data_IF_540818332095
#
_entry.id   IF_540818332095
#
_cell.length_a   1.000
_cell.length_b   1.000
_cell.length_c   1.000
_cell.angle_alpha   90.00
_cell.angle_beta   90.00
_cell.angle_gamma   90.00
#
_symmetry.space_group_name_H-M   'P 1'
#
loop_
_entity.id
_entity.type
_entity.pdbx_description
1 polymer ?
#
# COMPACT_ATOMS: atom_id res chain seq x y z
N UNK A 1 -1.12 52.30 12.60
CA UNK A 1 -2.26 51.22 12.28
C UNK A 1 -1.25 50.06 12.39
N UNK A 2 -1.66 49.42 13.17
CA UNK A 2 -0.96 48.11 13.09
C UNK A 2 -1.77 46.99 12.67
N UNK A 3 -1.08 46.58 11.67
CA UNK A 3 -1.58 45.20 10.52
C UNK A 3 -1.58 43.74 11.87
N UNK A 4 -2.57 43.52 12.19
CA UNK A 4 -2.65 42.27 12.68
C UNK A 4 -2.47 41.32 12.05
N UNK A 5 -1.34 40.51 11.59
CA UNK A 5 -1.58 38.78 10.62
C UNK A 5 -1.87 38.34 11.36
N UNK A 6 -3.22 38.10 11.67
CA UNK A 6 -3.55 37.02 12.14
C UNK A 6 -2.90 35.44 11.23
N UNK A 7 -1.91 35.20 12.61
CA UNK A 7 -1.67 33.38 11.75
C UNK A 7 -2.84 32.75 12.13
N UNK A 8 -4.34 32.46 10.75
CA UNK A 8 -5.37 31.32 11.21
C UNK A 8 -4.30 29.79 11.60
N UNK A 9 -4.43 29.43 12.46
CA UNK A 9 -3.79 28.12 13.16
C UNK A 9 -4.49 27.04 12.30
N UNK A 10 -3.88 27.33 10.91
CA UNK A 10 -4.60 25.73 10.39
C UNK A 10 -4.39 24.79 11.06
N UNK A 11 -5.70 23.51 11.53
CA UNK A 11 -5.62 22.86 12.10
C UNK A 11 -4.63 21.50 10.95
N UNK A 12 -3.95 20.89 11.57
CA UNK A 12 -2.70 19.60 11.09
C UNK A 12 -3.87 18.99 10.17
N UNK A 13 -3.68 18.89 8.85
CA UNK A 13 -4.53 17.86 7.70
C UNK A 13 -3.26 16.51 7.71
N UNK A 14 -3.87 15.70 8.05
CA UNK A 14 -3.71 14.03 8.57
C UNK A 14 -3.74 13.03 7.25
N UNK A 15 -3.20 12.92 7.26
CA UNK A 15 -3.21 11.30 6.06
C UNK A 15 -2.70 9.94 6.73
N UNK A 16 -3.90 8.90 6.65
CA UNK A 16 -3.35 7.83 7.28
C UNK A 16 -2.71 6.92 5.89
N UNK A 17 -2.06 6.39 6.06
CA UNK A 17 -1.03 5.94 5.12
C UNK A 17 -0.88 4.36 5.42
N UNK A 18 -1.00 2.88 4.38
CA UNK A 18 -1.26 1.95 4.74
C UNK A 18 0.08 1.39 3.95
N UNK A 19 0.94 0.29 4.45
CA UNK A 19 1.93 -0.59 3.92
C UNK A 19 1.58 -1.43 2.89
N UNK A 20 2.09 -2.00 2.03
CA UNK A 20 2.02 -3.15 0.95
C UNK A 20 2.58 -4.05 1.31
N UNK A 21 3.14 -4.98 0.40
CA UNK A 21 3.95 -6.57 0.81
C UNK A 21 5.22 -6.41 0.66
N UNK A 22 6.14 -6.89 1.71
CA UNK A 22 7.50 -6.66 2.23
C UNK A 22 7.82 -6.08 3.45
N UNK A 23 5.93 -5.53 3.85
CA UNK A 23 6.19 -4.70 5.26
C UNK A 23 6.08 -6.20 6.62
N UNK A 24 5.22 -7.17 6.08
CA UNK A 24 5.29 -8.64 6.93
C UNK A 24 6.39 -8.59 8.12
N UNK A 25 6.68 -9.33 9.31
CA UNK A 25 7.25 -10.10 9.42
C UNK A 25 6.42 -11.04 11.06
N UNK A 26 7.26 -11.59 11.44
CA UNK A 26 6.65 -13.01 12.18
C UNK A 26 6.72 -11.94 13.79
N UNK A 27 5.74 -11.97 14.33
CA UNK A 27 4.74 -11.54 15.44
C UNK A 27 4.35 -9.91 15.28
N UNK A 28 4.14 -9.50 14.04
CA UNK A 28 3.41 -7.99 13.73
C UNK A 28 2.02 -8.19 14.42
N UNK A 29 2.06 -7.29 14.93
CA UNK A 29 0.41 -7.06 15.56
C UNK A 29 0.29 -7.83 16.98
N UNK A 30 0.92 -8.67 17.13
CA UNK A 30 0.81 -9.33 18.44
C UNK A 30 0.63 -8.24 19.76
N UNK A 31 1.37 -7.76 20.39
CA UNK A 31 1.42 -6.77 21.13
C UNK A 31 -0.37 -6.32 21.00
N UNK A 32 -0.53 -5.88 20.13
CA UNK A 32 -2.03 -5.13 19.92
C UNK A 32 -2.73 -6.26 20.51
N UNK A 33 -2.95 -7.68 19.76
CA UNK A 33 -3.59 -8.06 20.08
C UNK A 33 -4.19 -8.92 21.60
N UNK A 34 -2.84 -8.93 22.26
CA UNK A 34 -2.61 -9.13 23.40
C UNK A 34 -3.58 -7.93 24.09
N UNK A 35 -2.72 -6.77 24.10
CA UNK A 35 -2.99 -5.80 24.79
C UNK A 35 -4.84 -4.80 24.71
N UNK A 36 -4.89 -5.26 23.66
CA UNK A 36 -6.39 -4.25 22.87
C UNK A 36 -7.34 -4.96 22.64
N UNK A 37 -9.00 -4.98 22.97
CA UNK A 37 -9.67 -6.15 22.92
C UNK A 37 -10.43 -5.94 21.65
N UNK A 38 -10.30 -4.43 20.92
CA UNK A 38 -10.70 -4.11 19.29
C UNK A 38 -9.78 -4.67 18.71
N UNK A 39 -8.63 -4.69 19.10
CA UNK A 39 -7.59 -5.40 18.33
C UNK A 39 -7.78 -6.77 18.06
N UNK A 40 -7.83 -7.36 19.11
CA UNK A 40 -8.14 -8.92 19.03
C UNK A 40 -9.34 -9.42 18.12
N UNK A 41 -10.67 -8.38 18.38
CA UNK A 41 -11.58 -8.74 17.59
C UNK A 41 -11.81 -8.21 16.20
N UNK A 42 -10.56 -7.81 15.52
CA UNK A 42 -10.43 -8.02 14.13
C UNK A 42 -9.49 -9.00 13.55
N UNK A 43 -8.30 -9.44 14.22
CA UNK A 43 -7.66 -11.18 14.20
C UNK A 43 -9.25 -12.40 14.40
N UNK A 44 -9.96 -11.90 15.09
CA UNK A 44 -10.95 -13.05 15.32
C UNK A 44 -11.88 -13.20 14.04
N UNK A 45 -12.19 -11.72 14.06
CA UNK A 45 -13.42 -11.77 12.67
C UNK A 45 -12.55 -12.44 10.98
N UNK A 46 -10.99 -11.82 11.43
CA UNK A 46 -10.04 -12.28 10.29
C UNK A 46 -10.24 -13.84 10.10
N UNK A 47 -9.94 -15.12 11.36
CA UNK A 47 -9.91 -16.67 11.36
C UNK A 47 -11.26 -16.80 10.89
N UNK A 48 -12.49 -16.22 11.45
CA UNK A 48 -13.72 -16.95 10.93
C UNK A 48 -14.02 -17.00 9.33
N UNK A 49 -13.51 -15.64 8.50
CA UNK A 49 -13.69 -15.26 7.47
C UNK A 49 -12.42 -16.49 6.38
N UNK A 50 -11.15 -16.19 6.73
CA UNK A 50 -10.11 -17.42 5.95
C UNK A 50 -10.49 -18.66 6.64
N UNK A 51 -9.55 -19.33 5.32
CA UNK A 51 -9.62 -20.58 5.50
C UNK A 51 -8.14 -21.41 6.08
N UNK A 52 -7.07 -20.43 6.88
CA UNK A 52 -5.83 -20.24 7.61
C UNK A 52 -6.17 -19.71 8.72
N UNK A 53 -5.41 -20.25 9.69
CA UNK A 53 -5.22 -18.84 11.11
C UNK A 53 -4.39 -18.61 10.85
N UNK A 54 -5.07 -17.22 10.66
CA UNK A 54 -4.07 -15.74 10.46
C UNK A 54 -3.21 -15.11 11.75
N UNK A 55 -3.85 -15.84 13.06
CA UNK A 55 -2.94 -15.48 14.00
C UNK A 55 -1.40 -16.74 14.04
N UNK A 56 -1.68 -18.00 13.59
CA UNK A 56 -0.51 -19.02 13.68
C UNK A 56 0.33 -17.64 12.30
N UNK A 57 -0.16 -17.83 11.05
CA UNK A 57 1.13 -16.89 10.46
C UNK A 57 1.02 -15.59 10.83
N UNK A 58 0.63 -14.98 11.29
CA UNK A 58 1.29 -13.40 12.04
C UNK A 58 1.95 -13.72 13.12
N UNK A 59 2.27 -14.48 14.26
CA UNK A 59 2.48 -14.55 15.20
C UNK A 59 3.42 -15.77 15.69
N UNK A 60 3.41 -16.39 14.42
CA UNK A 60 4.52 -17.40 14.76
C UNK A 60 5.34 -18.20 13.67
N UNK A 61 6.05 -18.49 13.96
CA UNK A 61 7.21 -18.82 12.98
C UNK A 61 6.33 -20.03 12.06
N UNK A 62 7.22 -19.37 10.65
CA UNK A 62 6.01 -19.94 9.47
C UNK A 62 6.91 -19.33 8.04
N UNK A 63 6.53 -20.29 6.75
CA UNK A 63 7.21 -19.40 5.84
C UNK A 63 6.55 -19.04 4.80
N UNK A 64 4.94 -19.06 4.91
CA UNK A 64 3.61 -19.05 4.34
C UNK A 64 3.22 -17.30 4.57
N UNK A 65 3.98 -16.58 5.43
CA UNK A 65 4.04 -15.05 5.53
C UNK A 65 4.65 -14.47 4.66
N UNK A 66 5.56 -15.02 3.65
CA UNK A 66 6.16 -14.54 2.78
C UNK A 66 5.58 -14.78 1.28
N UNK A 67 4.41 -15.84 1.32
CA UNK A 67 3.67 -16.17 -0.03
C UNK A 67 2.69 -15.53 -0.26
N UNK A 68 2.29 -14.87 -1.15
CA UNK A 68 1.52 -13.51 -1.63
C UNK A 68 0.16 -14.02 -1.24
N UNK A 69 -0.63 -14.85 -1.27
CA UNK A 69 -1.71 -15.23 -0.83
C UNK A 69 -2.23 -15.55 0.88
N UNK A 70 -1.23 -15.97 1.26
CA UNK A 70 -1.35 -15.39 2.74
C UNK A 70 -1.05 -13.69 2.94
N UNK A 71 0.43 -13.42 2.39
CA UNK A 71 0.93 -11.63 3.01
C UNK A 71 -0.02 -10.84 3.18
N UNK A 72 -1.01 -11.13 1.79
CA UNK A 72 -1.99 -10.04 1.38
C UNK A 72 -2.86 -9.84 2.56
N UNK A 73 -3.42 -11.15 2.69
CA UNK A 73 -4.13 -11.18 4.27
C UNK A 73 -3.70 -10.69 5.68
N UNK A 74 -2.71 -10.87 5.48
CA UNK A 74 -1.69 -10.82 7.06
C UNK A 74 -1.37 -9.36 7.40
N UNK A 75 -1.02 -9.02 6.42
CA UNK A 75 -0.50 -6.95 6.22
C UNK A 75 -2.05 -6.24 6.36
N UNK A 76 -3.56 -6.55 5.67
CA UNK A 76 -4.27 -5.83 5.82
C UNK A 76 -5.01 -6.18 6.83
N UNK A 77 -4.91 -7.58 7.76
CA UNK A 77 -5.50 -8.17 9.16
C UNK A 77 -4.71 -7.34 10.31
N UNK A 78 -3.27 -7.14 10.32
CA UNK A 78 -3.05 -6.42 10.81
C UNK A 78 -2.72 -4.67 11.50
N UNK A 79 -2.54 -4.58 9.99
CA UNK A 79 -3.18 -2.72 9.70
C UNK A 79 -4.63 -2.61 10.11
N UNK A 80 -5.40 -3.37 10.02
CA UNK A 80 -7.03 -2.84 10.34
C UNK A 80 -7.19 -2.75 11.91
N UNK A 81 -6.33 -3.79 12.37
CA UNK A 81 -6.21 -3.81 14.16
C UNK A 81 -5.30 -2.89 15.02
N UNK A 82 -4.72 -2.30 14.09
CA UNK A 82 -3.64 -0.89 14.65
C UNK A 82 -4.44 -0.16 14.16
N UNK A 83 -5.57 0.43 13.01
CA UNK A 83 -6.09 1.55 12.84
C UNK A 83 -6.89 1.73 13.82
N UNK A 84 -7.96 0.30 14.05
CA UNK A 84 -8.86 0.68 15.27
C UNK A 84 -8.54 1.34 16.46
N UNK A 85 -7.27 0.71 17.01
CA UNK A 85 -6.65 1.43 17.87
C UNK A 85 -6.00 2.74 17.78
N UNK A 86 -5.67 3.40 16.80
CA UNK A 86 -5.41 4.55 16.25
C UNK A 86 -6.64 5.44 16.30
N UNK A 87 -7.23 4.61 16.06
CA UNK A 87 -9.35 5.80 16.00
C UNK A 87 -10.08 5.52 17.15
N UNK A 88 -9.73 4.80 18.45
CA UNK A 88 -9.81 4.64 19.28
C UNK A 88 -9.59 5.89 20.35
N UNK A 89 -8.43 5.94 20.00
CA UNK A 89 -7.80 7.23 20.58
C UNK A 89 -8.20 8.83 20.78
N UNK A 90 -8.87 8.56 19.10
CA UNK A 90 -9.72 9.54 18.17
C UNK A 90 -8.90 10.68 17.65
N UNK A 91 -7.46 9.90 17.08
CA UNK A 91 -7.37 10.32 16.06
C UNK A 91 -7.79 9.77 14.61
N UNK A 92 -8.19 10.82 13.63
CA UNK A 92 -8.81 10.51 12.22
C UNK A 92 -8.44 11.10 11.25
N UNK A 93 -8.15 10.51 10.31
CA UNK A 93 -7.26 11.13 8.79
C UNK A 93 -8.46 11.83 8.52
N UNK A 94 -7.75 12.26 7.68
CA UNK A 94 -8.61 13.95 6.84
C UNK A 94 -8.34 12.87 5.27
N UNK A 95 -7.81 12.08 4.78
CA UNK A 95 -6.99 11.11 3.69
C UNK A 95 -6.91 10.32 4.14
N UNK A 96 -6.90 8.58 3.14
CA UNK A 96 -6.07 7.80 3.21
C UNK A 96 -5.42 7.89 2.48
N UNK A 97 -4.18 7.21 1.96
CA UNK A 97 -3.88 6.10 0.79
C UNK A 97 -3.18 4.91 1.59
N UNK A 98 -2.71 4.55 0.68
CA UNK A 98 -2.34 2.62 0.80
C UNK A 98 -0.91 2.16 -0.39
N UNK A 99 0.12 1.48 0.19
CA UNK A 99 0.60 1.18 -1.28
C UNK A 99 0.17 -0.18 -1.47
N UNK A 100 -0.45 -0.64 -2.98
CA UNK A 100 -0.80 -1.99 -3.66
C UNK A 100 -1.44 -2.27 -2.64
N UNK A 101 -1.55 -3.79 -1.75
CA UNK A 101 -2.28 -4.40 -1.03
C UNK A 101 -2.84 -3.11 -0.12
N UNK A 102 -2.24 -2.27 0.61
CA UNK A 102 -2.71 -1.29 1.39
C UNK A 102 -3.55 -0.01 0.92
N UNK A 103 -3.54 0.28 -0.48
CA UNK A 103 -5.20 1.04 -0.87
C UNK A 103 -6.44 0.26 -0.38
N UNK A 104 -6.31 -1.31 -0.10
CA UNK A 104 -7.35 -1.81 0.48
C UNK A 104 -7.87 -1.61 2.34
N UNK A 105 -7.00 -1.41 2.39
CA UNK A 105 -6.78 -0.59 4.13
C UNK A 105 -7.60 0.50 3.89
N UNK A 106 -6.90 1.46 2.84
CA UNK A 106 -7.67 3.21 2.80
C UNK A 106 -9.36 2.51 2.35
N UNK A 107 -9.64 1.82 1.62
CA UNK A 107 -10.78 1.71 1.04
C UNK A 107 -11.74 1.38 2.33
N UNK A 108 -11.15 0.28 3.43
CA UNK A 108 -12.00 -0.09 4.87
C UNK A 108 -11.79 1.52 5.78
N UNK A 109 -10.91 2.01 5.62
CA UNK A 109 -10.83 3.52 6.75
C UNK A 109 -11.92 4.42 6.02
N UNK A 110 -11.71 4.60 4.67
CA UNK A 110 -12.68 5.46 4.21
C UNK A 110 -14.31 5.07 3.66
N UNK A 111 -14.52 3.65 4.50
CA UNK A 111 -16.01 2.86 4.66
C UNK A 111 -16.14 2.73 3.00
N UNK A 112 -15.14 2.76 2.45
CA UNK A 112 -16.02 2.24 0.53
C UNK A 112 -16.27 0.63 1.13
N UNK A 113 -15.59 -0.26 1.89
CA UNK A 113 -15.47 -1.92 1.77
C UNK A 113 -15.53 -2.15 3.52
N UNK A 114 -16.41 -2.51 3.43
CA UNK A 114 -16.46 -3.78 5.51
C UNK A 114 -15.24 -4.31 5.48
N UNK A 115 -14.43 -4.24 6.42
CA UNK A 115 -13.25 -5.38 6.68
C UNK A 115 -13.60 -6.67 6.04
N UNK A 116 -14.36 -7.21 6.45
CA UNK A 116 -14.57 -8.60 6.37
C UNK A 116 -15.25 -8.65 4.83
N UNK A 117 -15.01 -7.87 3.76
CA UNK A 117 -15.38 -7.74 2.26
C UNK A 117 -14.51 -7.76 1.65
N UNK A 118 -13.38 -6.95 2.59
CA UNK A 118 -12.22 -6.54 2.00
C UNK A 118 -11.05 -7.38 2.35
N UNK A 119 -11.06 -8.29 3.34
CA UNK A 119 -10.09 -9.41 3.78
C UNK A 119 -10.83 -10.63 2.55
N UNK A 120 -11.83 -11.04 2.48
CA UNK A 120 -11.98 -12.08 1.21
C UNK A 120 -11.58 -11.58 -0.63
N UNK A 121 -11.48 -10.57 -0.62
CA UNK A 121 -11.08 -9.55 -1.49
C UNK A 121 -9.52 -10.26 -1.89
N UNK A 122 -8.83 -9.34 -0.61
CA UNK A 122 -7.45 -9.34 -0.75
C UNK A 122 -6.99 -10.91 -0.37
N UNK A 123 -7.77 -12.10 -0.12
CA UNK A 123 -7.09 -13.30 -0.34
C UNK A 123 -7.44 -13.59 -1.64
N UNK A 124 -8.79 -13.29 -2.31
CA UNK A 124 -8.90 -13.42 -3.55
C UNK A 124 -7.73 -12.83 -4.39
N UNK A 125 -7.61 -11.85 -4.36
CA UNK A 125 -6.28 -11.02 -5.09
C UNK A 125 -4.91 -11.69 -4.71
N UNK A 126 -4.76 -12.04 -3.65
CA UNK A 126 -3.28 -12.79 -3.18
C UNK A 126 -3.10 -13.99 -4.17
N UNK A 127 -4.29 -14.88 -4.38
CA UNK A 127 -4.43 -16.12 -4.70
C UNK A 127 -4.04 -15.71 -6.88
N UNK A 128 -4.87 -14.94 -6.69
CA UNK A 128 -4.84 -14.43 -8.40
C UNK A 128 -3.26 -13.86 -8.86
N UNK A 129 -2.70 -13.40 -8.28
CA UNK A 129 -1.45 -12.79 -8.45
C UNK A 129 -0.63 -13.62 -8.07
N UNK A 130 -0.51 -14.68 -7.46
CA UNK A 130 0.19 -15.57 -6.90
C UNK A 130 0.45 -16.90 -8.19
N UNK A 131 -0.92 -16.81 -8.66
CA UNK A 131 -0.74 -17.97 -9.62
C UNK A 131 -1.00 -17.40 -11.19
N UNK A 132 -1.29 -16.03 -11.54
CA UNK A 132 -0.93 -15.53 -12.80
C UNK A 132 0.20 -15.62 -13.93
N UNK A 133 0.88 -15.75 -13.25
CA UNK A 133 2.10 -15.69 -14.05
C UNK A 133 3.21 -17.32 -13.74
N UNK A 134 3.41 -18.36 -14.41
CA UNK A 134 4.21 -19.13 -13.90
C UNK A 134 5.50 -19.13 -13.23
N UNK A 135 5.89 -19.48 -12.05
CA UNK A 135 7.18 -19.65 -11.27
C UNK A 135 8.54 -19.17 -12.60
N UNK A 136 9.16 -18.33 -12.47
CA UNK A 136 10.53 -18.06 -13.22
C UNK A 136 10.25 -17.51 -14.39
N UNK A 137 8.71 -16.75 -14.81
CA UNK A 137 8.81 -16.18 -16.19
C UNK A 137 8.56 -14.58 -15.83
N UNK A 138 8.56 -14.27 -14.69
CA UNK A 138 8.34 -12.62 -14.25
C UNK A 138 9.47 -12.43 -13.24
N UNK A 139 9.59 -11.21 -12.84
CA UNK A 139 10.81 -10.66 -12.03
C UNK A 139 10.24 -9.36 -11.33
N UNK A 140 11.02 -8.69 -10.54
CA UNK A 140 10.83 -7.40 -9.76
C UNK A 140 11.95 -6.96 -9.64
N UNK A 141 12.48 -5.60 -10.19
CA UNK A 141 13.94 -5.36 -9.51
C UNK A 141 13.51 -3.66 -8.87
N UNK A 142 14.32 -3.63 -7.69
CA UNK A 142 14.10 -1.89 -7.16
C UNK A 142 15.32 -1.46 -7.79
N UNK A 143 15.36 -0.40 -8.23
CA UNK A 143 15.92 0.64 -9.00
C UNK A 143 16.33 1.63 -8.20
N UNK A 144 17.48 2.16 -7.96
CA UNK A 144 17.80 3.25 -7.03
C UNK A 144 18.52 4.74 -7.83
N UNK A 145 18.43 5.99 -7.60
CA UNK A 145 19.47 6.77 -7.73
C UNK A 145 19.65 7.29 -9.35
N UNK A 146 18.07 7.02 -9.96
CA UNK A 146 17.75 7.55 -11.14
C UNK A 146 16.42 8.35 -11.33
N UNK A 147 16.21 9.09 -11.96
CA UNK A 147 15.07 10.01 -12.22
C UNK A 147 14.01 9.20 -12.68
N UNK A 148 12.59 9.58 -12.52
CA UNK A 148 11.42 8.54 -12.91
C UNK A 148 11.46 8.54 -14.38
N UNK A 149 11.96 9.62 -15.29
CA UNK A 149 11.55 9.65 -16.63
C UNK A 149 12.83 8.98 -17.20
N UNK A 150 13.90 8.58 -16.77
CA UNK A 150 14.92 8.16 -16.97
C UNK A 150 14.53 6.18 -17.03
N UNK A 151 14.34 5.92 -15.83
CA UNK A 151 13.87 4.46 -16.06
C UNK A 151 12.38 4.03 -16.70
N UNK A 152 11.61 5.36 -16.78
CA UNK A 152 10.67 4.66 -17.70
C UNK A 152 10.80 4.58 -18.88
N UNK A 153 11.70 5.43 -19.83
CA UNK A 153 12.06 5.66 -21.00
C UNK A 153 13.51 4.48 -21.61
N UNK A 154 14.01 3.78 -20.45
CA UNK A 154 14.53 2.82 -20.59
C UNK A 154 13.72 1.12 -20.84
N UNK A 155 12.55 1.43 -19.52
CA UNK A 155 11.68 -0.09 -19.56
C UNK A 155 11.02 -0.09 -20.89
N UNK A 156 10.45 1.57 -21.57
CA UNK A 156 9.91 1.90 -22.75
C UNK A 156 10.74 0.98 -24.02
N UNK A 157 12.25 1.41 -23.97
CA UNK A 157 13.00 0.77 -25.21
C UNK A 157 13.71 -0.55 -25.28
N UNK A 158 13.17 -1.07 -23.68
CA UNK A 158 13.10 -2.37 -23.75
C UNK A 158 12.85 -3.87 -24.37
N UNK A 159 12.99 -4.26 -25.33
CA UNK A 159 12.12 -5.27 -26.29
C UNK A 159 11.42 -6.36 -24.53
N UNK A 160 10.23 -6.62 -25.20
CA UNK A 160 9.76 -7.54 -24.14
C UNK A 160 8.72 -6.69 -23.30
N UNK A 161 8.27 -7.23 -21.99
CA UNK A 161 7.30 -6.78 -21.30
C UNK A 161 8.00 -6.34 -19.99
N UNK A 162 8.73 -5.35 -19.80
CA UNK A 162 9.23 -4.50 -18.61
C UNK A 162 8.39 -2.94 -18.82
N UNK A 163 8.16 -2.68 -17.02
CA UNK A 163 7.51 -1.16 -16.88
C UNK A 163 7.82 -0.85 -15.32
N UNK A 164 7.49 0.13 -15.20
CA UNK A 164 7.66 0.83 -14.28
C UNK A 164 6.59 0.28 -12.89
N UNK A 165 6.74 -0.45 -12.14
CA UNK A 165 5.83 -0.88 -11.47
C UNK A 165 5.68 -0.28 -10.18
N UNK A 166 6.10 0.57 -9.78
CA UNK A 166 6.54 1.07 -8.31
C UNK A 166 7.00 2.54 -8.65
N UNK A 167 6.24 3.66 -8.59
CA UNK A 167 7.21 4.97 -8.18
C UNK A 167 6.67 5.19 -6.62
N UNK A 168 7.99 4.83 -5.81
CA UNK A 168 7.94 4.57 -4.39
C UNK A 168 8.19 6.39 -3.87
N UNK A 169 9.30 6.99 -4.07
CA UNK A 169 10.01 8.52 -4.49
C UNK A 169 11.07 8.96 -5.02
N UNK A 170 11.16 9.84 -5.11
CA UNK A 170 12.05 10.78 -5.97
C UNK A 170 13.42 9.57 -5.64
N UNK A 171 13.83 8.76 -7.10
CA UNK A 171 15.57 7.94 -7.34
C UNK A 171 14.67 6.43 -6.91
N UNK A 172 13.44 6.47 -6.15
CA UNK A 172 13.50 5.36 -5.85
C UNK A 172 12.52 4.36 -6.37
N UNK A 173 12.19 3.17 -7.53
CA UNK A 173 11.42 2.68 -8.31
C UNK A 173 10.97 1.43 -8.42
N UNK A 174 11.03 0.79 -8.82
CA UNK A 174 10.33 -0.70 -8.68
C UNK A 174 10.14 -1.12 -10.63
N UNK A 175 10.74 -1.71 -11.18
CA UNK A 175 10.59 -2.33 -12.81
C UNK A 175 10.39 -3.74 -12.11
N UNK A 176 9.14 -4.10 -13.28
CA UNK A 176 8.57 -5.31 -13.42
C UNK A 176 7.79 -5.74 -14.90
N UNK A 177 8.01 -7.50 -15.31
CA UNK A 177 7.79 -8.11 -16.11
C UNK A 177 8.40 -9.33 -16.43
N UNK A 178 8.61 -9.66 -17.57
CA UNK A 178 8.97 -10.61 -18.23
C UNK A 178 10.56 -11.00 -17.70
N UNK A 179 10.95 -12.19 -17.06
CA UNK A 179 12.62 -12.35 -16.35
C UNK A 179 13.98 -11.23 -17.49
N UNK A 180 13.55 -11.50 -18.72
CA UNK A 180 14.32 -11.20 -19.84
C UNK A 180 14.56 -9.86 -19.95
N UNK A 181 13.37 -9.50 -19.88
CA UNK A 181 13.20 -7.65 -20.44
C UNK A 181 14.08 -6.96 -19.45
N UNK A 182 13.24 -7.37 -17.77
CA UNK A 182 13.71 -6.91 -16.72
C UNK A 182 14.92 -7.00 -16.55
N UNK A 183 15.79 -8.15 -16.75
CA UNK A 183 17.62 -7.98 -16.75
C UNK A 183 17.97 -6.90 -17.76
N UNK A 184 17.26 -7.49 -19.02
CA UNK A 184 18.21 -6.26 -19.87
C UNK A 184 17.64 -5.01 -19.73
N UNK A 185 16.83 -4.45 -19.04
CA UNK A 185 16.61 -3.11 -18.36
C UNK A 185 17.83 -2.83 -17.36
N UNK A 186 17.86 -3.36 -16.52
CA UNK A 186 18.13 -3.79 -15.23
C UNK A 186 20.09 -3.25 -15.47
N UNK A 187 20.55 -3.85 -16.79
CA UNK A 187 21.50 -3.33 -17.34
C UNK A 187 21.89 -2.30 -17.65
N UNK A 188 20.88 -1.99 -18.52
CA UNK A 188 21.00 -0.27 -19.01
C UNK A 188 20.73 0.18 -18.04
N UNK A 189 20.15 -0.51 -17.19
CA UNK A 189 20.07 1.39 -15.83
C UNK A 189 21.45 1.20 -15.09
N UNK A 190 22.19 0.46 -14.67
CA UNK A 190 23.04 0.38 -14.05
C UNK A 190 24.08 0.84 -15.14
N UNK A 191 24.25 0.83 -16.44
CA UNK A 191 25.56 1.24 -17.31
C UNK A 191 25.09 2.98 -17.56
N UNK A 192 23.83 3.31 -17.29
CA UNK A 192 23.60 4.73 -16.96
C UNK A 192 23.60 5.37 -16.04
N UNK A 193 23.66 4.87 -14.65
CA UNK A 193 24.39 5.34 -13.46
C UNK A 193 23.86 4.78 -12.49
N UNK A 194 22.70 4.06 -12.47
CA UNK A 194 21.78 3.03 -11.22
C UNK A 194 22.72 3.37 -9.64
N UNK A 195 22.66 3.92 -9.06
CA UNK A 195 23.00 3.43 -7.55
C UNK A 195 22.94 1.56 -7.20
N UNK A 196 21.87 1.55 -7.07
CA UNK A 196 21.49 0.15 -6.76
C UNK A 196 20.24 -0.27 -7.67
N UNK A 197 20.51 -1.88 -8.47
CA UNK A 197 19.72 -2.79 -8.90
C UNK A 197 19.41 -4.13 -8.33
N UNK A 198 18.13 -4.06 -7.41
CA UNK A 198 18.33 -4.99 -6.57
C UNK A 198 17.21 -5.97 -6.94
N UNK A 199 17.08 -7.55 -7.53
CA UNK A 199 15.71 -8.33 -7.60
C UNK A 199 15.19 -8.46 -5.85
N UNK A 200 13.83 -8.17 -6.12
CA UNK A 200 13.25 -8.47 -5.03
C UNK A 200 12.61 -9.89 -5.01
N UNK A 201 12.05 -10.18 -3.67
CA UNK A 201 11.91 -11.82 -3.43
C UNK A 201 10.76 -11.90 -3.89
N UNK A 202 9.79 -11.94 -4.60
CA UNK A 202 8.53 -12.10 -4.93
C UNK A 202 8.18 -13.17 -5.82
N UNK A 203 6.84 -13.42 -5.61
CA UNK A 203 6.24 -14.98 -6.71
C UNK A 203 5.76 -14.43 -8.03
N UNK A 204 6.09 -12.98 -8.37
CA UNK A 204 5.25 -12.96 -9.96
C UNK A 204 6.00 -11.01 -10.27
N UNK A 205 5.31 -11.02 -11.15
CA UNK A 205 5.81 -9.38 -11.75
C UNK A 205 4.59 -8.57 -11.68
N UNK A 206 4.59 -8.35 -10.52
CA UNK A 206 3.03 -7.75 -10.47
C UNK A 206 3.09 -6.27 -10.32
N UNK A 207 1.95 -5.66 -10.56
CA UNK A 207 2.09 -4.09 -11.48
C UNK A 207 2.31 -4.17 -13.11
N UNK A 208 2.43 -4.87 -13.31
CA UNK A 208 2.98 -5.04 -15.06
C UNK A 208 1.85 -5.83 -15.86
N UNK A 209 1.99 -5.38 -17.18
CA UNK A 209 1.18 -5.75 -18.30
C UNK A 209 0.56 -7.78 -17.78
N UNK A 210 1.41 -8.39 -17.46
CA UNK A 210 1.23 -9.70 -17.38
C UNK A 210 0.35 -9.84 -16.43
N UNK A 211 -0.10 -9.11 -15.70
CA UNK A 211 -1.07 -9.31 -14.42
C UNK A 211 -2.65 -9.06 -14.21
N UNK A 212 -2.66 -8.10 -16.42
CA UNK A 212 -3.85 -7.84 -16.47
C UNK A 212 -4.92 -9.11 -16.55
N UNK A 213 -4.81 -10.40 -16.74
CA UNK A 213 -5.87 -11.53 -16.93
C UNK A 213 -6.02 -11.42 -14.49
N UNK A 214 -5.29 -11.42 -14.10
CA UNK A 214 -5.69 -11.46 -12.38
C UNK A 214 -6.53 -10.23 -12.39
N UNK A 215 -5.98 -9.09 -12.57
CA UNK A 215 -6.87 -7.64 -13.07
C UNK A 215 -8.71 -7.77 -13.10
N UNK A 216 -8.63 -8.61 -14.05
CA UNK A 216 -9.80 -9.11 -14.88
C UNK A 216 -10.37 -10.13 -14.18
N UNK A 217 -10.21 -11.32 -13.35
CA UNK A 217 -10.81 -11.98 -12.77
C UNK A 217 -11.42 -11.07 -11.55
N UNK A 218 -10.27 -10.85 -11.10
CA UNK A 218 -10.29 -9.73 -9.81
C UNK A 218 -11.68 -8.61 -9.98
N UNK A 219 -12.27 -8.30 -11.11
CA UNK A 219 -12.95 -7.12 -11.19
C UNK A 219 -14.80 -7.73 -11.62
N UNK A 220 -14.21 -9.44 -12.26
CA UNK A 220 -15.32 -10.36 -11.87
C UNK A 220 -15.73 -10.34 -10.61
N UNK A 221 -15.13 -10.98 -9.32
CA UNK A 221 -14.90 -11.10 -8.15
C UNK A 221 -16.00 -10.11 -7.65
N UNK A 222 -15.24 -8.84 -7.57
CA UNK A 222 -15.73 -7.52 -6.62
C UNK A 222 -17.01 -6.98 -6.80
N UNK A 223 -17.48 -7.57 -8.54
CA UNK A 223 -18.45 -7.15 -9.45
C UNK A 223 -19.72 -7.51 -8.29
N UNK A 224 -19.73 -8.50 -7.24
CA UNK A 224 -20.81 -9.02 -6.35
C UNK A 224 -20.77 -8.58 -4.79
N UNK A 225 -19.51 -7.61 -4.58
CA UNK A 225 -18.95 -6.72 -3.41
C UNK A 225 -19.64 -5.75 -3.18
N UNK A 226 -20.26 -5.56 -1.84
CA UNK A 226 -20.64 -3.89 -1.64
C UNK A 226 -20.08 -3.39 -1.55
N UNK A 227 -19.98 -2.05 -2.08
CA UNK A 227 -19.01 -0.80 -2.20
C UNK A 227 -19.92 0.08 -1.70
N UNK A 228 -19.70 1.58 -0.99
CA UNK A 228 -20.09 2.54 -0.26
C UNK A 228 -19.18 3.58 -0.75
N UNK A 229 -19.80 4.75 -1.20
CA UNK A 229 -19.48 6.00 -1.34
C UNK A 229 -18.70 6.22 -0.32
N UNK A 230 -16.77 6.80 -0.77
CA UNK A 230 -15.38 7.30 0.46
C UNK A 230 -16.28 8.63 1.83
N UNK A 231 -16.81 7.94 2.74
CA UNK A 231 -16.61 8.95 4.33
C UNK A 231 -15.79 10.08 3.99
N UNK A 232 -14.67 9.51 4.05
CA UNK A 232 -12.91 9.93 4.50
C UNK A 232 -12.52 9.79 2.46
N UNK A 233 -12.13 10.75 2.05
CA UNK A 233 -11.20 10.29 0.44
C UNK A 233 -10.03 9.63 0.46
N UNK A 234 -10.04 9.15 -0.35
CA UNK A 234 -8.08 8.27 -0.28
C UNK A 234 -8.01 8.70 -1.33
N UNK A 235 -6.38 8.66 -1.81
CA UNK A 235 -5.78 8.61 -2.77
C UNK A 235 -5.70 7.11 -3.75
N UNK A 236 -5.66 7.10 -5.14
CA UNK A 236 -6.35 5.74 -5.74
C UNK A 236 -4.57 5.70 -6.34
N UNK A 237 -3.99 4.30 -6.07
CA UNK A 237 -3.19 4.21 -6.77
C UNK A 237 -2.60 4.53 -8.48
N UNK A 238 -3.73 3.81 -9.11
CA UNK A 238 -3.21 3.98 -10.16
C UNK A 238 -3.21 5.48 -11.23
N UNK A 239 -3.45 6.17 -10.64
CA UNK A 239 -3.56 7.75 -11.11
C UNK A 239 -3.22 9.17 -10.15
N UNK A 240 -2.83 8.40 -8.90
CA UNK A 240 -2.63 9.46 -7.50
C UNK A 240 -3.64 10.24 -7.74
N UNK A 241 -5.12 10.16 -7.79
CA UNK A 241 -6.47 10.95 -7.74
C UNK A 241 -6.99 11.03 -5.97
N UNK A 242 -7.38 11.92 -5.67
CA UNK A 242 -8.64 11.59 -4.78
C UNK A 242 -9.94 11.02 -5.24
N UNK A 243 -10.27 9.80 -4.51
CA UNK A 243 -11.39 9.68 -4.77
C UNK A 243 -12.22 9.95 -3.40
N UNK A 244 -13.37 10.47 -3.67
CA UNK A 244 -14.54 11.30 -2.72
C UNK A 244 -15.62 10.82 -3.01
N UNK A 245 -16.50 11.27 -2.16
CA UNK A 245 -18.11 10.81 -2.31
C UNK A 245 -18.94 11.05 -3.67
N UNK A 246 -18.16 11.92 -4.74
CA UNK A 246 -18.75 12.25 -5.77
C UNK A 246 -18.13 10.96 -6.89
N UNK A 247 -17.46 10.36 -7.01
CA UNK A 247 -16.74 9.16 -7.84
C UNK A 247 -18.55 8.14 -7.66
N UNK A 248 -17.99 7.68 -9.17
CA UNK A 248 -18.80 6.38 -9.16
C UNK A 248 -18.36 5.16 -8.08
N UNK A 249 -18.93 4.38 -8.17
CA UNK A 249 -18.60 2.75 -7.21
C UNK A 249 -17.85 2.23 -8.15
N UNK A 250 -18.43 2.07 -10.06
CA UNK A 250 -18.09 1.39 -10.77
C UNK A 250 -16.54 2.09 -11.12
N UNK A 251 -16.10 2.99 -11.41
CA UNK A 251 -15.21 4.03 -11.42
C UNK A 251 -14.10 3.24 -10.43
N UNK A 252 -14.44 2.86 -9.15
CA UNK A 252 -13.29 2.55 -8.00
C UNK A 252 -13.31 0.99 -8.48
N UNK A 253 -14.01 0.44 -9.12
CA UNK A 253 -13.97 -0.62 -8.98
C UNK A 253 -12.93 -1.17 -10.31
N UNK A 254 -13.24 -0.44 -11.49
CA UNK A 254 -12.25 -0.28 -12.37
C UNK A 254 -11.20 0.09 -12.46
N UNK A 255 -10.70 1.06 -11.12
CA UNK A 255 -9.38 1.54 -10.68
C UNK A 255 -8.83 0.47 -10.16
N UNK A 256 -9.65 -0.44 -9.05
CA UNK A 256 -8.74 -1.78 -8.67
C UNK A 256 -8.72 -2.84 -9.29
N UNK A 257 -9.04 -2.88 -10.47
CA UNK A 257 -8.84 -4.08 -11.46
C UNK A 257 -7.43 -3.33 -12.30
N UNK A 258 -7.61 -2.32 -12.84
CA UNK A 258 -6.22 -1.91 -13.41
C UNK A 258 -4.86 -1.79 -12.85
N UNK A 259 -5.32 -1.36 -11.08
CA UNK A 259 -4.03 -1.34 -10.00
C UNK A 259 -2.95 -2.70 -10.21
N UNK A 260 -3.96 -3.95 -10.27
CA UNK A 260 -3.24 -5.26 -10.38
C UNK A 260 -2.04 -5.61 -11.17
N UNK A 261 -2.34 -4.48 -12.41
CA UNK A 261 -1.54 -4.59 -13.88
C UNK A 261 -0.77 -3.20 -14.30
N UNK A 262 -1.36 -1.82 -13.38
CA UNK A 262 -0.20 -0.77 -14.01
C UNK A 262 0.16 -0.49 -12.47
N UNK A 263 1.13 0.55 -12.96
CA UNK A 263 1.96 1.50 -12.03
C UNK A 263 1.26 1.79 -10.81
N UNK A 264 2.09 1.66 -9.62
CA UNK A 264 1.32 2.51 -8.38
C UNK A 264 2.32 3.48 -8.40
N UNK A 265 1.83 4.76 -8.17
CA UNK A 265 2.06 5.93 -8.25
C UNK A 265 1.90 6.69 -6.54
N UNK A 266 2.65 6.05 -6.21
CA UNK A 266 2.60 6.42 -4.41
C UNK A 266 3.81 8.09 -4.54
N UNK A 267 4.74 8.31 -4.89
CA UNK A 267 5.35 9.24 -5.08
C UNK A 267 4.68 10.52 -5.23
N UNK A 268 3.48 10.43 -5.93
CA UNK A 268 2.68 11.36 -7.03
C UNK A 268 1.33 11.49 -6.09
N UNK A 269 1.31 10.43 -4.95
CA UNK A 269 -0.14 10.56 -4.11
C UNK A 269 0.07 11.32 -3.06
N UNK A 270 1.82 10.98 -2.50
CA UNK A 270 1.99 11.80 -1.66
C UNK A 270 2.52 13.24 -2.05
N UNK A 271 2.81 13.35 -3.00
CA UNK A 271 3.01 15.05 -3.77
C UNK A 271 1.54 15.02 -3.17
N UNK A 272 0.55 15.34 -4.22
CA UNK A 272 -0.45 15.50 -4.44
C UNK A 272 -1.48 16.09 -3.06
N UNK A 273 -0.97 14.92 -1.79
CA UNK A 273 -1.76 15.44 -0.70
C UNK A 273 -1.01 16.22 0.08
N UNK A 274 0.22 16.74 -0.45
CA UNK A 274 0.90 17.91 0.50
C UNK A 274 0.34 18.90 -0.35
N UNK A 275 0.27 19.13 -1.85
CA UNK A 275 0.01 20.00 -2.33
C UNK A 275 -1.48 20.74 -1.61
N UNK A 276 -2.18 19.88 -1.22
CA UNK A 276 -3.66 19.37 -0.75
C UNK A 276 -3.89 19.92 0.94
N UNK A 277 -2.38 20.04 1.09
CA UNK A 277 -2.37 21.11 2.74
C UNK A 277 -2.22 19.58 3.60
N UNK A 278 -2.08 18.37 3.46
CA UNK A 278 -1.16 17.21 4.10
C UNK A 278 -0.46 17.62 4.70
N UNK A 279 -0.25 17.47 6.10
CA UNK A 279 0.96 18.25 7.01
C UNK A 279 1.57 17.17 7.89
N UNK A 280 0.99 16.17 7.71
CA UNK A 280 1.43 15.16 8.60
C UNK A 280 0.78 13.64 8.36
N UNK A 281 1.46 12.82 8.25
CA UNK A 281 1.69 11.26 7.91
C UNK A 281 1.49 10.21 8.72
N UNK A 282 0.57 9.49 8.86
CA UNK A 282 0.45 8.44 10.05
C UNK A 282 0.75 7.09 9.68
N UNK A 283 1.84 6.72 9.51
CA UNK A 283 1.87 5.06 8.39
C UNK A 283 1.12 3.87 9.67
N UNK A 284 0.17 3.07 9.06
CA UNK A 284 -0.33 2.34 10.09
C UNK A 284 -0.06 0.97 9.66
N UNK A 285 0.50 0.22 10.22
CA UNK A 285 0.54 -1.61 10.48
C UNK A 285 2.13 -1.41 10.01
N UNK A 286 2.50 -2.96 9.61
CA UNK A 286 3.88 -3.28 9.98
C UNK A 286 5.03 -2.74 9.34
N UNK A 287 5.94 -2.46 9.98
CA UNK A 287 6.84 -2.14 9.54
C UNK A 287 7.27 -0.56 9.38
N UNK A 288 8.28 0.18 8.95
CA UNK A 288 8.12 1.38 8.80
C UNK A 288 8.08 2.02 6.76
N UNK A 289 8.04 1.46 5.77
CA UNK A 289 8.80 1.65 4.36
C UNK A 289 7.75 2.84 4.38
N UNK A 290 6.74 3.30 4.51
CA UNK A 290 5.88 4.63 3.64
C UNK A 290 6.74 5.78 4.46
N UNK A 291 6.95 5.82 5.26
CA UNK A 291 7.54 6.65 6.36
C UNK A 291 8.71 7.33 5.87
N UNK A 292 9.59 6.58 5.49
CA UNK A 292 10.48 6.58 5.13
C UNK A 292 10.33 7.15 3.06
N UNK A 293 9.61 6.57 3.01
CA UNK A 293 9.66 7.21 1.34
C UNK A 293 8.50 8.57 1.56
N UNK A 294 8.06 9.02 2.31
CA UNK A 294 7.30 10.09 2.41
C UNK A 294 8.16 11.61 2.82
N UNK A 295 9.31 11.09 3.92
CA UNK A 295 10.47 11.77 4.37
C UNK A 295 11.56 11.65 3.42
N UNK A 296 11.57 11.31 2.09
CA UNK A 296 12.19 10.88 0.99
C UNK A 296 11.62 12.08 -0.27
N UNK A 297 10.46 12.03 -0.14
CA UNK A 297 9.56 13.10 -0.85
C UNK A 297 9.62 14.70 -0.85
N UNK A 298 8.94 14.78 0.59
CA UNK A 298 9.20 15.67 1.62
C UNK A 298 10.06 15.78 3.01
N UNK A 299 10.66 16.93 2.86
CA UNK A 299 11.35 16.58 4.65
C UNK A 299 10.47 17.34 5.32
N UNK A 300 9.47 18.36 4.66
CA UNK A 300 9.95 19.06 5.89
C UNK A 300 8.27 18.39 6.48
N UNK A 301 7.26 17.92 5.95
CA UNK A 301 6.31 17.09 6.74
C UNK A 301 6.16 16.17 7.70
N UNK A 302 5.37 16.21 8.47
CA UNK A 302 5.52 15.30 10.09
C UNK A 302 5.26 13.78 9.58
N UNK A 303 6.21 12.79 9.97
CA UNK A 303 5.85 11.65 9.93
C UNK A 303 5.55 10.93 11.05
N UNK A 304 5.01 9.74 11.05
CA UNK A 304 4.36 8.52 12.92
C UNK A 304 4.44 7.88 11.94
N UNK A 305 4.94 6.46 12.41
CA UNK A 305 4.57 5.25 12.04
C UNK A 305 4.35 4.53 13.66
N UNK A 306 2.99 3.75 13.39
CA UNK A 306 2.58 3.02 14.33
C UNK A 306 2.41 0.92 14.21
N UNK A 307 3.63 0.94 14.54
CA UNK A 307 3.35 -0.64 14.10
C UNK A 307 3.75 -1.57 15.41
N UNK A 308 4.02 -1.06 16.31
CA UNK A 308 4.15 -1.76 17.87
C UNK A 308 2.90 -0.52 18.86
N UNK A 309 2.71 -1.62 20.18
CA UNK A 309 1.94 -0.71 21.45
C UNK A 309 2.37 0.46 21.97
N UNK A 310 3.87 0.15 21.85
CA UNK A 310 4.60 1.32 22.55
C UNK A 310 4.82 2.67 21.55
N UNK A 311 4.58 2.92 20.68
CA UNK A 311 4.24 3.72 18.89
C UNK A 311 2.94 4.47 19.39
N UNK A 312 1.87 3.26 19.69
CA UNK A 312 0.64 4.35 20.02
C UNK A 312 0.58 4.83 21.10
N UNK A 313 1.22 4.32 22.49
CA UNK A 313 1.50 5.30 23.74
C UNK A 313 2.19 6.50 23.56
N UNK A 314 3.16 6.64 22.19
CA UNK A 314 4.03 7.86 22.43
C UNK A 314 2.95 8.51 21.50
N UNK A 315 2.10 8.23 20.56
CA UNK A 315 0.89 9.08 20.09
C UNK A 315 0.18 9.69 20.94
N UNK A 316 -0.82 8.60 21.89
CA UNK A 316 -1.37 9.31 22.73
C UNK A 316 -0.66 10.30 24.00
N UNK A 317 1.08 10.23 24.21
CA UNK A 317 1.68 11.82 24.84
C UNK A 317 2.03 12.93 23.97
N UNK A 318 1.83 12.81 22.42
CA UNK A 318 1.87 14.12 21.84
C UNK A 318 0.25 14.10 21.48
N UNK A 319 -0.88 14.33 21.77
CA UNK A 319 -2.33 14.39 21.84
C UNK A 319 -2.38 15.69 22.64
#
# INVERSE_FOLDING_TARGET
AQCACGMENSMSKIAFIFPGQGAQYIGMGKDFYEELDECRKIYDIADEILDFDIKNICFNENDLINETEYTQAAILTTSMAIYKAVVEIGIKPDVCCGLSLGEYNALVASDVMKFSDALKTIRKRGILMQEAVPDGKGTMMAVLGLDNEIVSRVCEETEGIVSVANYNCPGQLVISGERGAVAMAAQKLKEIGAKRVVELKVSGPFHSEMMAEAGRELRKYIENVEFNKPVIPYVANVNALYIDKNKDIQYIKDLLEKQVSSSVMFEQSVKNMIADGVDTFIEIGPGRTLSGLVKKTDRNVSVMNINCIDDLKKLIELK
#
